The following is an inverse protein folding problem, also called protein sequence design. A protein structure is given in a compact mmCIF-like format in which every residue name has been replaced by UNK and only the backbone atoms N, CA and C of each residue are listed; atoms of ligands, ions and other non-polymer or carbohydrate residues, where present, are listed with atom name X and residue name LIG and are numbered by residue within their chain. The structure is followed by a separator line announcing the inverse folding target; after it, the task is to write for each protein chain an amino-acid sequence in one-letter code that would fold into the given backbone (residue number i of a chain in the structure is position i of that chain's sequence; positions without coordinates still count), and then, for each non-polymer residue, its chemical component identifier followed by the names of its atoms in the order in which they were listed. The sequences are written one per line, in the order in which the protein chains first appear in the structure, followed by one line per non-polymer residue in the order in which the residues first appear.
data_IF_435853949111
#
_entry.id   IF_435853949111
#
_cell.length_a   1.000
_cell.length_b   1.000
_cell.length_c   1.000
_cell.angle_alpha   90.00
_cell.angle_beta   90.00
_cell.angle_gamma   90.00
#
_symmetry.space_group_name_H-M   'P 1'
#
loop_
_entity.id
_entity.type
_entity.pdbx_description
1 polymer ?
#
# COMPACT_ATOMS: atom_id res chain seq x y z
N UNK A 1 -0.06 -21.27 -9.14
CA UNK A 1 -0.23 -20.37 -8.17
C UNK A 1 -0.24 -19.16 -8.40
N UNK A 2 1.16 -18.50 -9.33
CA UNK A 2 1.43 -16.86 -8.82
C UNK A 2 1.16 -16.28 -10.10
N UNK A 3 0.59 -17.00 -11.82
CA UNK A 3 0.28 -16.48 -12.53
C UNK A 3 -1.00 -15.17 -12.51
N UNK A 4 -1.72 -15.35 -11.55
CA UNK A 4 -3.02 -14.33 -11.93
C UNK A 4 -1.84 -13.04 -11.55
N UNK A 5 -1.04 -12.90 -10.42
CA UNK A 5 -0.37 -11.65 -9.33
C UNK A 5 0.49 -11.22 -10.33
N UNK A 6 1.16 -12.07 -11.64
CA UNK A 6 2.23 -11.80 -12.56
C UNK A 6 1.21 -11.42 -13.59
N UNK A 7 0.53 -11.57 -13.71
CA UNK A 7 -0.35 -11.57 -15.13
C UNK A 7 -1.20 -9.71 -14.45
N UNK A 8 -1.24 -9.10 -13.50
CA UNK A 8 -2.20 -7.92 -13.01
C UNK A 8 -1.07 -7.39 -12.80
N UNK A 9 0.77 -7.74 -12.00
CA UNK A 9 1.75 -6.88 -12.62
C UNK A 9 2.32 -6.15 -13.45
N UNK A 10 1.94 -7.33 -14.71
CA UNK A 10 2.29 -7.27 -16.13
C UNK A 10 1.38 -6.17 -16.74
N UNK A 11 -0.06 -6.70 -16.88
CA UNK A 11 -1.15 -5.95 -17.04
C UNK A 11 -0.85 -4.36 -16.71
N UNK A 12 -1.03 -3.93 -15.22
CA UNK A 12 -0.67 -2.62 -14.42
C UNK A 12 0.28 -1.93 -15.11
N UNK A 13 1.52 -2.31 -15.45
CA UNK A 13 2.28 -1.72 -16.06
C UNK A 13 2.37 -1.25 -17.46
N UNK A 14 2.24 -2.44 -17.97
CA UNK A 14 2.27 -1.88 -19.36
C UNK A 14 1.12 -1.47 -20.32
N UNK A 15 -0.34 -1.28 -19.27
CA UNK A 15 -0.93 -0.19 -19.86
C UNK A 15 -1.08 0.67 -19.04
N UNK A 16 0.30 1.28 -18.46
CA UNK A 16 0.39 2.60 -18.28
C UNK A 16 1.41 3.01 -18.75
N UNK A 17 2.38 2.26 -18.67
CA UNK A 17 3.73 2.81 -19.51
C UNK A 17 3.48 2.95 -21.30
N UNK A 18 4.73 3.83 -21.39
CA UNK A 18 4.18 5.16 -22.93
C UNK A 18 4.97 4.46 -23.71
N UNK A 19 6.41 4.11 -23.39
CA UNK A 19 7.15 3.15 -24.93
C UNK A 19 5.99 2.01 -24.89
N UNK A 20 5.78 1.31 -26.40
CA UNK A 20 5.48 0.27 -26.87
C UNK A 20 7.09 -0.29 -27.21
N UNK A 21 7.96 0.17 -26.30
CA UNK A 21 9.05 -1.03 -26.33
C UNK A 21 8.20 -2.33 -26.27
N UNK A 22 7.87 -3.31 -26.88
CA UNK A 22 7.36 -4.80 -26.29
C UNK A 22 7.61 -5.18 -25.24
N UNK A 23 8.51 -4.73 -24.67
CA UNK A 23 9.56 -5.53 -22.87
C UNK A 23 7.81 -5.63 -22.06
N UNK A 24 7.41 -6.79 -22.51
CA UNK A 24 6.76 -7.06 -21.23
C UNK A 24 7.20 -7.34 -20.45
N UNK A 25 7.23 -6.68 -18.70
CA UNK A 25 8.24 -7.18 -17.55
C UNK A 25 8.35 -8.60 -17.30
N UNK A 26 9.36 -8.73 -16.94
CA UNK A 26 9.65 -9.91 -16.18
C UNK A 26 9.42 -10.25 -15.08
N UNK A 27 8.55 -10.96 -14.45
CA UNK A 27 8.26 -11.01 -13.39
C UNK A 27 8.71 -12.04 -12.97
N UNK A 28 9.59 -11.87 -11.67
CA UNK A 28 10.66 -13.43 -10.50
C UNK A 28 9.40 -12.92 -9.57
N UNK A 29 9.03 -14.08 -9.08
CA UNK A 29 8.15 -14.08 -7.43
C UNK A 29 8.88 -15.05 -6.91
N UNK A 30 9.83 -14.96 -6.07
CA UNK A 30 10.77 -15.62 -5.23
C UNK A 30 10.27 -15.94 -3.73
N UNK A 31 10.01 -17.60 -3.77
CA UNK A 31 9.18 -17.65 -2.20
C UNK A 31 10.67 -18.02 -1.32
N UNK A 32 11.73 -17.80 -1.25
CA UNK A 32 12.81 -17.98 -0.36
C UNK A 32 12.80 -17.12 0.71
N UNK A 33 12.32 -16.09 0.54
CA UNK A 33 12.62 -14.86 1.70
C UNK A 33 12.48 -15.27 3.30
N UNK A 34 12.86 -14.99 4.50
CA UNK A 34 12.72 -15.15 5.43
C UNK A 34 11.40 -14.21 6.50
N UNK A 35 10.89 -13.08 5.92
CA UNK A 35 9.84 -12.12 7.15
C UNK A 35 8.69 -11.16 6.52
N UNK A 36 9.00 -11.28 5.18
CA UNK A 36 7.61 -10.51 4.80
C UNK A 36 7.66 -10.29 2.67
N UNK A 37 6.67 -10.06 2.65
CA UNK A 37 6.41 -9.30 0.94
C UNK A 37 7.93 -8.60 0.95
N UNK A 38 8.18 -8.73 -0.29
CA UNK A 38 9.61 -7.42 -0.60
C UNK A 38 9.55 -6.99 -2.43
N UNK A 39 9.78 -5.89 -2.25
CA UNK A 39 10.28 -5.14 -3.92
C UNK A 39 11.44 -5.34 -4.03
N UNK A 40 12.53 -6.14 -4.41
CA UNK A 40 13.74 -6.06 -4.61
C UNK A 40 14.01 -4.56 -5.40
N UNK A 41 14.48 -3.67 -4.89
CA UNK A 41 15.15 -2.37 -5.66
C UNK A 41 15.83 -2.49 -6.76
N UNK A 42 15.38 -2.39 -8.25
CA UNK A 42 16.40 -2.91 -9.45
C UNK A 42 17.63 -1.67 -9.37
N UNK A 43 18.61 -2.40 -9.59
CA UNK A 43 19.95 -1.53 -10.52
C UNK A 43 19.67 -1.11 -11.65
N UNK A 44 19.68 -0.32 -12.35
CA UNK A 44 19.40 0.43 -13.63
C UNK A 44 19.58 -1.02 -14.89
N UNK A 45 20.59 -2.03 -14.49
CA UNK A 45 20.88 -2.75 -15.39
C UNK A 45 19.40 -4.22 -15.19
N UNK A 46 18.30 -4.07 -14.36
CA UNK A 46 17.57 -4.92 -13.81
C UNK A 46 16.01 -4.27 -13.89
N UNK A 47 16.33 -3.35 -14.42
CA UNK A 47 14.62 -2.13 -14.86
C UNK A 47 13.81 -3.07 -15.29
N UNK A 48 14.13 -3.55 -16.31
CA UNK A 48 13.30 -4.80 -17.12
C UNK A 48 12.33 -5.99 -16.20
N UNK A 49 12.89 -6.23 -15.21
CA UNK A 49 13.11 -7.28 -13.82
C UNK A 49 11.97 -7.02 -12.87
N UNK A 50 11.05 -7.34 -12.67
CA UNK A 50 9.96 -7.69 -11.78
C UNK A 50 10.63 -8.37 -10.46
N UNK A 51 10.90 -8.34 -9.09
CA UNK A 51 11.31 -9.54 -8.50
C UNK A 51 10.18 -8.98 -7.31
N UNK A 52 9.40 -10.19 -7.14
CA UNK A 52 8.40 -10.03 -5.83
C UNK A 52 9.02 -11.04 -4.92
N UNK A 53 9.07 -10.58 -3.54
CA UNK A 53 9.70 -11.66 -2.67
C UNK A 53 8.41 -12.21 -2.04
N UNK A 54 7.94 -13.34 -1.37
CA UNK A 54 6.88 -13.96 -0.66
C UNK A 54 8.10 -14.72 0.77
N UNK A 55 7.52 -14.52 1.80
CA UNK A 55 8.17 -15.75 3.10
C UNK A 55 8.30 -17.08 2.50
N UNK A 56 9.05 -18.00 2.75
CA UNK A 56 9.00 -18.96 2.23
C UNK A 56 8.11 -19.68 3.23
N UNK A 57 7.86 -19.87 4.63
CA UNK A 57 6.95 -20.22 5.33
C UNK A 57 5.67 -19.98 5.11
N UNK A 58 5.29 -19.28 4.53
CA UNK A 58 3.97 -18.80 3.94
C UNK A 58 3.64 -18.82 2.32
N UNK A 59 4.67 -19.73 1.09
CA UNK A 59 4.69 -19.70 -0.15
C UNK A 59 3.49 -20.06 -0.46
N UNK A 60 2.49 -21.40 -0.06
CA UNK A 60 1.41 -21.71 -0.25
C UNK A 60 0.35 -20.76 0.52
N UNK A 61 0.29 -19.93 1.20
CA UNK A 61 -0.92 -18.96 1.81
C UNK A 61 -0.88 -17.52 0.63
N UNK A 62 -1.82 -17.74 -0.12
CA UNK A 62 -2.36 -17.23 -1.07
C UNK A 62 -3.16 -15.63 -0.10
N UNK A 63 -3.59 -15.68 0.88
CA UNK A 63 -3.99 -14.71 1.40
C UNK A 63 -3.50 -13.59 1.59
N UNK A 64 -1.72 -13.55 1.58
CA UNK A 64 -0.66 -12.68 1.80
C UNK A 64 -0.57 -12.01 0.12
N UNK A 65 -1.37 -12.51 -0.98
CA UNK A 65 -1.88 -12.01 -2.05
C UNK A 65 -2.03 -10.17 -2.29
N UNK A 66 -2.63 -10.20 -1.35
CA UNK A 66 -3.23 -8.64 -1.00
C UNK A 66 -1.68 -7.59 -0.94
N UNK A 67 -0.93 -8.08 0.09
CA UNK A 67 0.14 -7.65 0.51
C UNK A 67 1.15 -7.22 -0.91
N UNK A 68 0.83 -7.88 -1.78
CA UNK A 68 1.67 -7.87 -3.01
C UNK A 68 1.21 -6.69 -3.68
N UNK A 69 0.05 -6.32 -3.80
CA UNK A 69 -0.46 -5.06 -4.16
C UNK A 69 0.14 -3.82 -4.23
N UNK A 70 0.88 -4.17 -2.55
CA UNK A 70 1.65 -2.75 -2.41
C UNK A 70 2.90 -2.94 -3.16
N UNK A 71 3.72 -4.03 -3.30
CA UNK A 71 5.02 -4.30 -3.71
C UNK A 71 4.82 -3.62 -5.09
N UNK A 72 3.56 -4.36 -5.78
CA UNK A 72 3.52 -4.14 -7.35
C UNK A 72 3.51 -2.78 -7.41
N UNK A 73 3.13 -1.53 -6.40
CA UNK A 73 2.79 -0.08 -6.07
C UNK A 73 4.36 0.59 -6.52
N UNK A 74 5.31 -0.48 -5.56
CA UNK A 74 7.11 0.42 -5.63
C UNK A 74 7.76 0.18 -7.65
N UNK A 75 7.28 -1.00 -7.81
CA UNK A 75 7.39 -1.40 -9.46
C UNK A 75 6.61 -0.37 -9.92
N UNK A 76 5.29 0.24 -9.94
CA UNK A 76 4.97 1.22 -10.56
C UNK A 76 5.51 2.26 -10.30
N UNK A 77 5.40 2.87 -9.40
CA UNK A 77 6.16 3.83 -8.60
C UNK A 77 7.70 4.42 -9.78
N UNK A 78 8.65 3.55 -9.28
CA UNK A 78 9.86 3.82 -10.21
C UNK A 78 9.73 3.77 -11.91
N UNK A 79 9.39 2.85 -12.20
CA UNK A 79 9.22 2.73 -13.39
C UNK A 79 7.95 4.11 -14.33
N UNK A 80 7.30 4.04 -13.93
CA UNK A 80 5.80 4.86 -14.30
C UNK A 80 5.91 6.40 -13.69
N UNK A 81 6.44 6.39 -12.36
CA UNK A 81 6.56 7.97 -11.75
C UNK A 81 7.45 8.64 -11.60
N UNK A 82 8.23 7.71 -11.75
CA UNK A 82 9.83 8.56 -11.91
C UNK A 82 11.02 8.14 -13.01
N UNK A 83 10.67 6.91 -13.66
CA UNK A 83 11.25 7.11 -15.15
C UNK A 83 10.68 7.47 -16.34
N UNK A 84 9.50 7.44 -16.48
CA UNK A 84 8.77 7.84 -17.18
C UNK A 84 7.81 9.16 -17.41
N UNK A 85 8.22 10.15 -16.26
CA UNK A 85 7.87 11.29 -16.30
C UNK A 85 7.95 12.23 -17.10
N UNK A 86 8.18 11.70 -18.84
CA UNK A 86 7.48 12.88 -19.94
C UNK A 86 6.10 13.60 -19.84
N UNK A 87 6.69 14.59 -20.33
CA UNK A 87 5.39 15.36 -20.79
C UNK A 87 4.13 15.06 -21.38
N UNK A 88 3.05 15.25 -20.49
CA UNK A 88 1.84 14.66 -21.37
C UNK A 88 0.75 13.44 -20.55
N UNK A 89 1.84 12.97 -19.92
CA UNK A 89 1.40 11.72 -19.02
C UNK A 89 0.40 12.09 -17.60
N UNK A 90 -0.49 11.17 -17.40
CA UNK A 90 -1.02 11.77 -16.26
C UNK A 90 -0.40 12.19 -14.88
N UNK A 91 0.30 10.94 -14.59
CA UNK A 91 1.62 10.80 -13.66
C UNK A 91 2.43 12.11 -13.81
N UNK A 92 2.89 12.50 -14.78
CA UNK A 92 3.91 13.31 -14.77
C UNK A 92 4.40 14.81 -14.46
N UNK A 93 3.15 14.57 -13.12
CA UNK A 93 2.70 16.09 -12.25
C UNK A 93 3.30 15.74 -10.82
N UNK A 94 2.84 14.32 -10.84
CA UNK A 94 3.13 14.31 -8.98
C UNK A 94 4.59 14.55 -8.31
N UNK A 95 5.73 14.27 -9.15
CA UNK A 95 6.83 14.75 -8.63
C UNK A 95 6.94 16.56 -8.62
N UNK A 96 5.97 17.38 -9.26
CA UNK A 96 6.25 18.38 -8.91
C UNK A 96 5.11 19.09 -8.50
N UNK A 97 4.17 18.09 -7.94
CA UNK A 97 3.26 18.55 -6.87
C UNK A 97 3.78 18.01 -5.41
N UNK A 98 5.18 17.11 -5.45
CA UNK A 98 5.19 16.99 -3.88
C UNK A 98 6.67 17.85 -3.60
N UNK A 99 7.36 18.34 -4.93
CA UNK A 99 8.40 19.28 -4.81
C UNK A 99 7.51 20.82 -4.04
N UNK A 100 6.39 21.24 -4.96
CA UNK A 100 5.54 22.56 -4.62
C UNK A 100 5.18 22.24 -3.18
N UNK A 101 4.56 20.81 -3.25
CA UNK A 101 4.08 20.79 -1.27
C UNK A 101 5.12 20.94 -0.14
N UNK A 102 6.23 20.56 -0.83
CA UNK A 102 7.40 20.40 0.07
C UNK A 102 7.75 22.17 0.23
N UNK A 103 7.84 22.25 -0.73
CA UNK A 103 8.19 24.43 -0.84
C UNK A 103 7.13 25.43 0.57
N UNK A 104 5.90 25.19 -0.38
CA UNK A 104 4.66 25.36 0.07
C UNK A 104 4.45 25.27 2.11
N UNK A 105 5.16 24.15 2.50
CA UNK A 105 5.03 23.46 3.98
C UNK A 105 6.16 24.19 4.13
N UNK A 106 7.54 24.36 3.90
CA UNK A 106 8.82 24.77 4.58
C UNK A 106 8.85 26.41 4.42
N UNK A 107 7.87 26.92 3.27
CA UNK A 107 8.03 28.34 3.18
C UNK A 107 6.56 29.00 4.89
N UNK A 108 5.48 28.32 4.73
CA UNK A 108 4.47 28.59 5.91
C UNK A 108 5.32 28.51 7.36
N UNK A 109 6.23 27.16 7.66
CA UNK A 109 6.94 27.11 8.82
C UNK A 109 8.39 27.47 8.98
N UNK A 110 9.10 28.49 7.78
CA UNK A 110 10.27 28.79 7.78
C UNK A 110 10.80 28.56 9.27
N UNK A 111 10.16 29.47 10.06
CA UNK A 111 10.74 29.64 11.22
C UNK A 111 11.44 28.43 12.45
N UNK A 112 10.58 27.52 12.14
CA UNK A 112 10.61 26.23 13.00
C UNK A 112 11.21 25.25 11.59
N UNK A 113 11.19 25.23 10.53
CA UNK A 113 11.45 24.09 9.78
C UNK A 113 13.45 24.42 9.18
N UNK A 114 13.61 25.61 8.77
CA UNK A 114 14.97 26.32 8.84
C UNK A 114 16.38 26.28 10.02
N UNK A 115 15.89 26.24 11.39
CA UNK A 115 16.85 25.86 11.99
C UNK A 115 17.30 24.82 12.37
N UNK A 116 16.31 24.04 11.68
CA UNK A 116 16.59 22.69 11.79
C UNK A 116 17.49 21.83 10.75
N UNK A 117 17.11 22.00 9.47
CA UNK A 117 17.55 21.68 8.36
C UNK A 117 18.49 22.85 7.74
N UNK A 118 18.21 23.76 7.81
CA UNK A 118 19.24 24.52 7.53
C UNK A 118 20.06 25.66 8.53
N UNK A 119 20.67 24.76 9.41
CA UNK A 119 21.45 25.31 10.49
C UNK A 119 22.71 25.64 10.18
N UNK A 120 23.39 25.29 9.13
CA UNK A 120 24.82 26.00 8.31
C UNK A 120 24.60 26.95 7.58
N UNK A 121 23.82 27.08 7.39
CA UNK A 121 23.34 28.59 6.01
C UNK A 121 23.19 29.53 6.82
N UNK A 122 23.68 30.57 6.14
CA UNK A 122 23.47 31.91 6.73
C UNK A 122 22.18 32.42 5.97
N UNK A 123 21.01 32.03 6.04
CA UNK A 123 19.92 32.54 5.22
C UNK A 123 19.05 32.67 6.74
N UNK A 124 18.64 33.66 7.10
CA UNK A 124 17.91 34.77 8.10
C UNK A 124 16.35 35.18 8.00
N UNK A 125 15.94 35.20 6.31
CA UNK A 125 14.97 35.84 6.01
C UNK A 125 14.21 34.80 5.84
N UNK A 126 12.73 34.58 5.73
CA UNK A 126 11.68 33.44 5.85
C UNK A 126 11.64 34.13 4.20
N UNK A 127 11.63 33.02 3.07
CA UNK A 127 11.32 32.30 1.74
C UNK A 127 9.93 32.60 1.34
N UNK A 128 9.33 32.44 0.14
CA UNK A 128 8.46 32.00 -0.53
C UNK A 128 8.58 30.59 -1.11
N UNK A 129 7.93 30.31 -1.40
CA UNK A 129 7.52 28.49 -2.16
C UNK A 129 8.63 29.01 -3.75
N UNK A 130 8.16 30.25 -3.90
CA UNK A 130 9.15 30.49 -5.62
C UNK A 130 10.47 30.94 -5.56
N UNK A 131 10.91 31.47 -4.66
CA UNK A 131 12.22 32.03 -4.61
C UNK A 131 12.75 30.58 -3.70
N UNK A 132 12.34 29.67 -2.89
CA UNK A 132 13.30 28.27 -2.84
C UNK A 132 13.46 27.55 -4.03
N UNK A 133 12.29 27.56 -5.18
CA UNK A 133 12.49 26.68 -6.39
C UNK A 133 13.31 27.32 -6.79
N UNK A 134 13.17 28.66 -6.81
CA UNK A 134 14.60 29.34 -7.57
C UNK A 134 15.98 28.93 -7.25
N UNK A 135 16.11 29.18 -5.77
CA UNK A 135 17.16 29.34 -5.01
C UNK A 135 18.16 27.84 -5.44
N UNK A 136 18.93 27.37 -5.57
CA UNK A 136 20.09 26.18 -6.20
C UNK A 136 20.36 26.11 -4.76
N UNK A 137 20.97 26.93 -3.98
CA UNK A 137 21.42 26.61 -2.36
C UNK A 137 20.59 25.79 -1.94
N UNK A 138 19.37 26.74 -1.94
CA UNK A 138 18.08 25.85 -0.92
C UNK A 138 17.60 24.38 -1.19
N UNK A 139 17.44 24.52 -2.65
CA UNK A 139 17.60 23.41 -3.05
C UNK A 139 18.32 21.98 -2.55
N UNK A 140 19.40 22.06 -2.63
CA UNK A 140 20.46 21.23 -2.32
C UNK A 140 20.36 21.42 -1.09
N UNK A 141 19.97 22.20 0.14
CA UNK A 141 20.14 22.16 2.06
C UNK A 141 18.56 21.49 1.59
N UNK A 142 17.85 21.52 1.33
CA UNK A 142 16.35 20.70 1.47
C UNK A 142 16.09 19.47 0.57
N UNK A 143 17.26 19.25 -0.20
CA UNK A 143 17.47 17.78 -0.87
C UNK A 143 17.00 16.08 0.04
N UNK A 144 17.99 16.42 1.10
CA UNK A 144 17.94 15.32 1.72
C UNK A 144 16.13 14.97 2.81
N UNK A 145 15.52 16.45 2.99
CA UNK A 145 14.14 15.95 3.31
C UNK A 145 12.98 16.05 2.21
N UNK A 146 13.37 16.46 0.96
CA UNK A 146 12.96 15.83 -0.28
C UNK A 146 13.10 14.42 -0.65
N UNK A 147 13.90 14.08 -0.10
CA UNK A 147 14.40 12.75 -0.60
C UNK A 147 13.18 11.79 0.16
N UNK A 148 12.85 11.71 1.76
CA UNK A 148 11.99 11.90 2.59
C UNK A 148 10.80 11.88 2.41
N UNK A 149 10.15 12.77 2.10
CA UNK A 149 8.73 13.06 1.46
C UNK A 149 8.89 12.53 0.17
N UNK A 150 9.63 12.13 -0.76
CA UNK A 150 9.50 11.15 -1.94
C UNK A 150 9.67 9.78 -1.58
N UNK A 151 10.33 8.92 -0.60
CA UNK A 151 10.03 7.66 -0.04
C UNK A 151 8.73 7.46 0.76
N UNK A 152 8.21 8.60 1.48
CA UNK A 152 6.92 8.53 2.44
C UNK A 152 5.63 8.69 1.30
N UNK A 153 6.03 9.38 0.07
CA UNK A 153 4.92 9.72 -1.07
C UNK A 153 4.67 8.40 -1.15
N UNK A 154 5.96 7.54 -1.68
CA UNK A 154 5.95 6.27 -2.78
C UNK A 154 5.49 4.98 -1.96
N UNK A 155 5.88 4.99 -0.65
CA UNK A 155 4.91 4.21 0.66
C UNK A 155 3.57 4.41 0.89
N UNK A 156 3.14 5.43 0.36
CA UNK A 156 1.79 5.99 0.74
C UNK A 156 1.00 5.72 -0.41
N UNK A 157 1.12 5.93 -1.93
CA UNK A 157 0.87 5.52 -3.16
C UNK A 157 0.96 4.35 -2.71
N UNK A 158 1.77 3.30 -2.81
CA UNK A 158 1.34 1.70 -2.38
C UNK A 158 0.53 1.15 -1.74
N UNK A 159 0.21 1.41 -0.40
CA UNK A 159 -1.05 1.46 -0.02
C UNK A 159 -2.13 1.59 -0.26
N UNK A 160 -2.07 3.00 -0.57
CA UNK A 160 -3.29 3.03 -2.27
C UNK A 160 -3.24 2.62 -3.32
N UNK A 161 -3.13 1.92 -4.25
CA UNK A 161 -2.76 0.59 -4.95
C UNK A 161 -3.48 -0.66 -4.65
N UNK A 162 -2.40 -0.64 -3.01
CA UNK A 162 -3.03 -1.79 -2.32
C UNK A 162 -4.17 -1.85 -2.10
N UNK A 163 -4.92 -1.37 -1.70
CA UNK A 163 -6.19 -1.02 -1.41
C UNK A 163 -7.23 -0.93 -2.58
N UNK A 164 -6.63 -0.62 -3.83
CA UNK A 164 -7.33 -0.28 -4.77
C UNK A 164 -7.61 -1.35 -5.64
N UNK A 165 -6.82 -2.10 -5.42
CA UNK A 165 -6.47 -4.09 -6.50
C UNK A 165 -7.48 -4.80 -5.56
N UNK A 166 -6.97 -4.41 -4.05
CA UNK A 166 -7.76 -5.61 -2.76
C UNK A 166 -8.11 -4.92 -1.62
N UNK A 167 -9.18 -4.77 -1.89
CA UNK A 167 -9.61 -3.75 -1.03
C UNK A 167 -10.17 -4.17 0.57
N UNK A 168 -10.72 -4.75 0.91
CA UNK A 168 -10.69 -5.70 2.55
C UNK A 168 -9.98 -6.26 2.54
N UNK A 169 -9.69 -7.12 1.90
CA UNK A 169 -8.39 -8.10 2.04
C UNK A 169 -6.96 -7.67 1.98
N UNK A 170 -6.57 -6.27 1.76
CA UNK A 170 -5.39 -5.47 1.64
C UNK A 170 -5.21 -5.55 3.40
N UNK A 171 -6.59 -4.69 3.81
CA UNK A 171 -6.78 -3.89 5.20
C UNK A 171 -6.48 -5.49 6.38
N UNK A 172 -7.27 -6.37 5.39
CA UNK A 172 -6.78 -7.39 7.11
C UNK A 172 -5.82 -8.59 6.53
N UNK A 173 -4.62 -8.38 5.25
CA UNK A 173 -3.73 -8.61 5.43
C UNK A 173 -2.43 -7.67 6.40
N UNK A 174 -2.99 -6.47 5.82
CA UNK A 174 -1.85 -5.73 6.41
C UNK A 174 -1.71 -5.78 7.73
N UNK A 175 -3.22 -6.02 8.80
CA UNK A 175 -3.47 -6.07 10.24
C UNK A 175 -2.92 -7.49 10.58
N UNK A 176 -2.88 -8.46 9.72
CA UNK A 176 -2.63 -10.22 10.45
C UNK A 176 -0.89 -9.54 10.29
N UNK A 177 -0.27 -9.76 9.45
CA UNK A 177 0.72 -10.02 8.50
C UNK A 177 1.82 -8.91 8.80
N UNK A 178 1.55 -7.81 8.76
CA UNK A 178 2.75 -6.52 8.17
C UNK A 178 2.60 -5.43 9.60
N UNK A 179 1.57 -5.50 11.02
CA UNK A 179 1.36 -4.68 11.63
C UNK A 179 1.69 -5.61 13.39
N UNK A 180 1.90 -6.96 14.12
CA UNK A 180 1.64 -7.42 15.23
C UNK A 180 3.12 -6.83 15.65
N UNK A 181 4.05 -5.81 15.28
CA UNK A 181 4.77 -4.96 16.18
C UNK A 181 4.42 -3.49 16.87
N UNK A 182 5.43 -2.93 17.58
CA UNK A 182 5.37 -1.88 18.63
C UNK A 182 5.86 -1.02 17.41
N UNK A 183 5.02 0.33 17.24
CA UNK A 183 5.95 1.25 16.29
C UNK A 183 7.52 1.53 16.27
N UNK A 184 7.60 1.22 15.13
CA UNK A 184 9.17 1.56 15.05
C UNK A 184 9.72 2.70 15.19
N UNK A 185 10.87 2.89 15.22
CA UNK A 185 11.61 4.25 15.59
C UNK A 185 11.38 4.93 14.18
N UNK A 186 11.14 6.15 14.24
CA UNK A 186 11.15 7.54 13.19
C UNK A 186 11.47 6.57 11.90
N UNK A 187 11.17 6.18 11.31
CA UNK A 187 11.85 5.71 9.45
C UNK A 187 11.54 6.77 8.57
N UNK A 188 12.37 6.51 8.11
CA UNK A 188 12.76 7.56 6.76
C UNK A 188 12.16 7.26 5.48
N UNK A 189 11.95 6.26 5.42
CA UNK A 189 11.44 5.34 4.14
C UNK A 189 9.66 5.63 4.46
N UNK A 190 9.20 5.13 5.79
CA UNK A 190 7.70 4.80 6.07
C UNK A 190 7.53 6.24 6.78
N UNK A 191 5.58 6.65 6.51
CA UNK A 191 5.42 7.31 7.47
C UNK A 191 5.11 6.68 8.79
N UNK A 192 4.69 7.39 9.68
CA UNK A 192 4.05 6.83 10.84
C UNK A 192 2.91 5.63 10.87
N UNK A 193 2.80 4.62 11.39
CA UNK A 193 1.42 3.80 11.47
C UNK A 193 0.12 4.94 11.63
N UNK A 194 0.14 5.60 12.70
CA UNK A 194 -1.04 6.63 12.48
C UNK A 194 -1.29 7.23 11.19
N UNK A 195 0.02 7.97 10.64
CA UNK A 195 -0.89 8.34 9.18
C UNK A 195 -1.21 7.26 8.55
N UNK A 196 -0.17 6.50 8.20
CA UNK A 196 -0.44 5.15 7.39
C UNK A 196 -1.76 4.52 7.21
N UNK A 197 -2.30 4.55 8.77
CA UNK A 197 -3.41 4.02 9.03
C UNK A 197 -4.78 5.15 8.19
N UNK A 198 -5.04 5.97 9.21
CA UNK A 198 -5.25 7.26 8.58
C UNK A 198 -5.77 7.76 7.11
N UNK A 199 -4.73 7.41 6.09
CA UNK A 199 -4.58 7.46 4.63
C UNK A 199 -5.24 6.53 4.59
N UNK A 200 -4.84 4.88 4.66
CA UNK A 200 -5.56 3.92 4.12
C UNK A 200 -7.24 3.74 4.60
N UNK A 201 -7.64 4.33 5.55
CA UNK A 201 -9.44 4.54 5.65
C UNK A 201 -9.77 5.14 5.10
N UNK A 202 -8.81 6.73 4.80
CA UNK A 202 -9.59 7.81 3.62
C UNK A 202 -9.52 7.07 2.51
N UNK A 203 -8.17 7.06 1.97
CA UNK A 203 -8.24 6.22 0.65
C UNK A 203 -9.71 4.97 -0.22
N UNK A 204 -9.96 4.49 1.25
CA UNK A 204 -11.10 3.31 1.12
C UNK A 204 -12.39 3.90 1.23
N UNK A 205 -12.63 5.02 1.76
CA UNK A 205 -13.25 6.00 1.58
C UNK A 205 -14.00 6.59 0.43
N UNK A 206 -12.31 6.57 0.02
CA UNK A 206 -12.45 7.42 -1.46
C UNK A 206 -12.95 6.95 -2.67
N UNK A 207 -12.70 5.59 -2.57
CA UNK A 207 -13.12 4.73 -3.60
C UNK A 207 -14.84 4.01 -3.45
N UNK A 208 -14.97 4.78 -2.40
CA UNK A 208 -16.31 4.06 -2.01
C UNK A 208 -16.58 2.94 -2.01
N UNK A 209 -15.93 2.11 -0.83
CA UNK A 209 -15.78 0.37 -0.50
C UNK A 209 -17.07 0.74 0.61
N UNK A 210 -18.12 -0.64 0.14
CA UNK A 210 -18.75 -0.69 1.18
C UNK A 210 -18.68 -1.14 2.75
N UNK A 211 -17.94 -0.98 3.35
CA UNK A 211 -17.34 -1.33 4.05
C UNK A 211 -15.71 -1.94 5.05
N UNK A 212 -15.07 -1.19 5.74
CA UNK A 212 -13.47 -1.44 6.12
C UNK A 212 -13.61 -2.48 7.27
N UNK A 213 -12.85 -3.36 6.49
CA UNK A 213 -13.12 -4.20 8.11
C UNK A 213 -13.55 -3.75 9.37
N UNK A 214 -14.02 -4.67 10.05
CA UNK A 214 -14.38 -3.85 11.69
C UNK A 214 -13.01 -4.87 12.41
N UNK A 215 -11.88 -5.44 12.07
CA UNK A 215 -11.04 -6.21 12.87
C UNK A 215 -9.59 -5.33 12.69
N UNK A 216 -9.52 -4.52 10.76
CA UNK A 216 -8.56 -3.32 11.12
C UNK A 216 -8.92 -2.02 12.22
N UNK A 217 -10.28 -1.64 12.15
CA UNK A 217 -10.47 -0.86 12.78
C UNK A 217 -10.41 -1.03 14.42
N UNK A 218 -10.82 -1.81 14.68
CA UNK A 218 -10.64 -2.49 16.43
C UNK A 218 -9.27 -2.62 16.97
N UNK A 219 -7.86 -3.24 15.64
CA UNK A 219 -6.84 -3.15 16.02
C UNK A 219 -6.78 -1.72 15.84
N UNK A 220 -6.27 -0.87 15.22
CA UNK A 220 -6.12 0.66 15.15
C UNK A 220 -6.62 1.75 15.44
N UNK A 221 -7.67 0.94 16.22
CA UNK A 221 -8.55 2.13 16.88
C UNK A 221 -7.98 3.21 17.52
N UNK A 222 -6.99 2.68 18.75
CA UNK A 222 -6.12 3.69 19.37
C UNK A 222 -5.36 4.54 18.61
N UNK A 223 -4.62 4.49 16.87
CA UNK A 223 -4.30 5.13 16.27
C UNK A 223 -5.16 6.14 15.24
N UNK A 224 -6.15 6.06 15.98
CA UNK A 224 -7.35 7.34 15.15
C UNK A 224 -8.07 7.04 13.82
N UNK A 225 -7.70 5.75 13.76
CA UNK A 225 -8.76 4.58 12.67
C UNK A 225 -10.04 5.07 12.79
N UNK A 226 -11.15 5.28 12.32
CA UNK A 226 -12.52 5.45 12.50
C UNK A 226 -13.09 5.65 10.88
N UNK A 227 -14.11 4.80 10.61
CA UNK A 227 -14.72 4.36 9.35
C UNK A 227 -14.89 5.91 8.63
N UNK A 228 -15.25 6.70 9.06
CA UNK A 228 -15.89 8.15 8.67
C UNK A 228 -14.65 8.70 8.17
N UNK A 229 -13.48 8.76 8.42
CA UNK A 229 -11.98 9.63 7.97
C UNK A 229 -12.22 9.79 6.30
N UNK A 230 -11.70 10.88 6.20
CA UNK A 230 -11.96 11.31 4.82
C UNK A 230 -10.62 12.49 4.61
N UNK A 231 -10.34 12.36 3.32
CA UNK A 231 -9.32 13.70 3.18
C UNK A 231 -9.14 14.77 3.44
N UNK A 232 -8.67 15.35 4.29
CA UNK A 232 -8.80 16.58 4.78
C UNK A 232 -7.31 17.52 3.73
N UNK A 233 -8.41 19.10 3.12
CA UNK A 233 -7.05 19.63 2.64
C UNK A 233 -6.32 20.22 3.45
N UNK A 234 -6.68 20.83 4.67
CA UNK A 234 -5.74 21.43 5.87
C UNK A 234 -4.74 20.18 6.20
N UNK A 235 -4.09 20.85 6.01
CA UNK A 235 -2.89 19.90 6.65
C UNK A 235 -2.52 20.03 8.24
N UNK A 236 -1.75 18.38 8.75
CA UNK A 236 -1.66 18.31 10.19
C UNK A 236 -0.98 19.27 10.75
N UNK A 237 -1.13 19.32 12.00
CA UNK A 237 0.23 20.82 12.27
C UNK A 237 1.22 20.28 12.89
N UNK A 238 2.12 21.41 12.27
CA UNK A 238 3.19 21.03 12.55
C UNK A 238 4.01 20.88 14.14
N UNK A 239 4.50 20.41 14.51
CA UNK A 239 5.01 19.89 16.04
C UNK A 239 6.30 20.95 16.14
N UNK A 240 6.68 21.21 17.26
CA UNK A 240 7.86 22.39 17.52
C UNK A 240 9.36 20.91 17.12
N UNK A 241 10.09 21.45 16.64
CA UNK A 241 11.75 20.81 16.77
C UNK A 241 11.99 20.52 18.25
N UNK A 242 11.55 21.17 18.76
CA UNK A 242 11.43 20.32 20.79
C UNK A 242 11.24 19.24 21.04
N UNK A 243 10.40 19.16 20.34
CA UNK A 243 9.08 17.57 20.74
C UNK A 243 9.86 16.22 20.15
N UNK A 244 10.93 16.39 19.55
CA UNK A 244 11.99 15.36 18.89
C UNK A 244 13.18 15.39 19.57
N UNK A 245 13.61 14.05 19.22
CA UNK A 245 14.98 13.57 19.91
C UNK A 245 16.19 13.74 19.22
N UNK A 246 15.53 14.14 17.96
CA UNK A 246 16.45 14.38 16.91
C UNK A 246 15.76 14.93 15.33
N UNK A 247 17.08 15.82 14.97
CA UNK A 247 16.86 16.04 13.96
C UNK A 247 16.29 15.42 12.82
N UNK A 248 16.11 14.38 12.67
CA UNK A 248 16.13 13.26 11.61
C UNK A 248 14.57 12.77 11.97
N UNK A 249 14.09 12.90 13.20
CA UNK A 249 12.83 12.08 13.75
C UNK A 249 11.81 14.06 13.05
N UNK A 250 12.39 14.62 13.36
CA UNK A 250 11.41 16.34 13.06
C UNK A 250 11.63 16.29 11.28
N UNK A 251 12.77 16.37 10.84
CA UNK A 251 12.34 15.84 9.53
C UNK A 251 11.69 14.79 8.78
N UNK A 252 11.34 13.61 9.59
CA UNK A 252 10.33 12.66 8.99
C UNK A 252 8.59 13.42 9.66
N UNK A 253 8.44 14.11 10.75
CA UNK A 253 7.19 15.01 10.81
C UNK A 253 7.09 15.45 10.13
N UNK A 254 8.22 16.86 9.11
CA UNK A 254 7.66 17.30 8.98
C UNK A 254 7.31 16.71 7.21
N UNK A 255 7.72 15.21 6.72
CA UNK A 255 7.84 15.12 5.91
C UNK A 255 6.30 14.04 5.79
N UNK A 256 5.94 13.67 7.15
CA UNK A 256 4.83 13.16 7.00
C UNK A 256 3.54 14.50 7.39
N UNK A 257 3.51 15.64 7.20
CA UNK A 257 2.84 16.53 7.08
C UNK A 257 2.68 16.87 5.46
N UNK A 258 3.71 17.29 4.49
CA UNK A 258 3.87 17.28 3.70
C UNK A 258 3.12 16.24 2.78
N UNK A 259 3.27 14.70 2.97
CA UNK A 259 2.48 13.97 2.58
C UNK A 259 0.96 13.63 2.40
N UNK A 260 0.59 14.28 3.66
CA UNK A 260 -1.00 14.37 4.51
C UNK A 260 -1.58 15.25 3.37
N UNK A 261 -0.59 16.72 2.92
CA UNK A 261 -1.39 17.35 1.77
C UNK A 261 -1.48 16.95 0.41
N UNK A 262 -0.85 15.51 0.36
CA UNK A 262 -0.66 14.87 -1.51
C UNK A 262 -1.82 13.77 -1.48
N UNK A 263 -2.58 13.20 -0.01
CA UNK A 263 -3.25 12.00 0.13
C UNK A 263 -4.02 11.47 -0.78
N UNK A 264 -5.08 12.63 -1.40
CA UNK A 264 -5.98 12.93 -2.19
C UNK A 264 -5.27 12.35 -3.51
N UNK A 265 -4.04 13.42 -3.82
CA UNK A 265 -3.76 13.43 -5.23
C UNK A 265 -2.75 12.03 -5.69
N UNK A 266 -2.29 11.42 -4.43
CA UNK A 266 -1.52 10.17 -4.78
C UNK A 266 -2.90 8.68 -4.85
N UNK A 267 -3.63 8.87 -4.09
CA UNK A 267 -4.96 8.09 -4.18
C UNK A 267 -5.61 8.07 -5.96
N UNK A 268 -5.70 9.59 -5.87
CA UNK A 268 -6.25 9.65 -7.53
C UNK A 268 -5.52 8.87 -8.62
N UNK A 269 -4.44 9.08 -8.73
CA UNK A 269 -3.25 8.26 -9.45
C UNK A 269 -3.38 6.95 -9.37
N UNK A 270 -3.28 6.67 -8.10
CA UNK A 270 -3.33 5.00 -7.91
C UNK A 270 -4.64 4.42 -8.55
N UNK A 271 -5.66 5.38 -8.21
CA UNK A 271 -7.14 4.60 -8.69
C UNK A 271 -6.98 4.57 -10.63
N UNK A 272 -6.12 6.03 -10.93
CA UNK A 272 -6.24 6.18 -12.59
C UNK A 272 -5.27 5.22 -13.02
N UNK A 273 -4.10 4.24 -12.02
CA UNK A 273 -3.36 3.36 -12.41
C UNK A 273 -3.91 2.17 -12.84
N UNK A 274 -4.98 1.80 -12.05
CA UNK A 274 -5.70 0.93 -12.20
C UNK A 274 -7.03 0.75 -13.09
N UNK A 275 -7.33 2.10 -13.21
CA UNK A 275 -8.42 2.33 -14.49
C UNK A 275 -7.73 2.46 -15.98
N UNK A 276 -6.59 2.81 -16.13
CA UNK A 276 -6.13 2.99 -17.32
C UNK A 276 -5.36 1.08 -17.73
N UNK A 277 -5.30 0.00 -16.58
CA UNK A 277 -5.19 -0.62 -16.83
C UNK A 277 -6.47 -1.68 -17.11
N UNK A 278 -7.88 -1.00 -16.76
CA UNK A 278 -8.87 -1.99 -16.75
C UNK A 278 -9.12 -2.73 -15.75
N UNK A 279 -8.22 -2.74 -14.44
CA UNK A 279 -8.51 -3.61 -13.32
C UNK A 279 -9.83 -3.64 -12.71
N UNK A 280 -10.86 -4.19 -12.70
CA UNK A 280 -12.06 -3.47 -12.24
C UNK A 280 -11.93 -3.80 -10.81
N UNK A 281 -12.37 -3.17 -9.69
CA UNK A 281 -13.04 -2.63 -8.52
C UNK A 281 -13.59 -4.49 -7.73
N UNK A 282 -13.03 -5.02 -7.00
CA UNK A 282 -14.01 -5.93 -6.52
C UNK A 282 -15.34 -5.52 -5.90
N UNK A 283 -16.42 -6.15 -5.86
CA UNK A 283 -18.02 -5.84 -6.45
C UNK A 283 -18.79 -6.96 -5.23
N UNK A 284 -19.21 -6.19 -4.78
CA UNK A 284 -19.77 -6.99 -3.41
C UNK A 284 -21.12 -8.55 -4.10
N UNK A 285 -21.41 -8.26 -5.50
CA UNK A 285 -22.19 -9.51 -5.80
C UNK A 285 -21.38 -10.75 -5.91
N UNK A 286 -20.45 -10.70 -6.47
CA UNK A 286 -19.19 -11.24 -6.91
C UNK A 286 -18.48 -11.97 -5.94
N UNK A 287 -17.86 -11.00 -4.93
CA UNK A 287 -17.89 -11.66 -3.77
C UNK A 287 -18.36 -12.31 -2.96
N UNK A 288 -20.14 -12.42 -2.70
CA UNK A 288 -20.74 -13.06 -1.88
C UNK A 288 -21.04 -14.06 -2.77
N UNK A 289 -20.85 -14.21 -4.06
CA UNK A 289 -20.93 -15.82 -4.56
C UNK A 289 -19.73 -16.44 -4.67
N UNK A 290 -18.61 -15.67 -4.67
CA UNK A 290 -17.64 -16.46 -4.46
C UNK A 290 -17.53 -17.30 -2.82
N UNK A 291 -17.49 -16.55 -2.28
CA UNK A 291 -17.50 -16.47 -0.71
C UNK A 291 -18.56 -18.16 -0.34
N UNK A 292 -19.69 -18.37 -1.05
CA UNK A 292 -20.93 -19.37 -1.06
C UNK A 292 -20.13 -20.39 -1.39
N UNK A 293 -19.38 -20.03 -2.72
CA UNK A 293 -18.65 -21.39 -3.14
C UNK A 293 -17.42 -21.74 -2.20
N UNK A 294 -16.60 -21.03 -1.86
CA UNK A 294 -15.40 -21.46 -0.81
C UNK A 294 -16.16 -21.97 0.31
N UNK A 295 -17.28 -21.63 0.86
CA UNK A 295 -17.55 -22.30 1.87
C UNK A 295 -18.49 -23.80 2.04
N UNK A 296 -18.70 -23.94 0.61
CA UNK A 296 -18.93 -25.74 0.24
C UNK A 296 -17.76 -26.42 -0.43
N UNK A 297 -16.27 -25.71 0.00
CA UNK A 297 -15.20 -26.28 -0.64
C UNK A 297 -15.39 -26.61 -2.10
N UNK A 298 -15.65 -25.40 -2.70
CA UNK A 298 -15.54 -25.62 -4.41
C UNK A 298 -15.05 -24.42 -4.73
N UNK A 299 -13.78 -24.49 -5.47
CA UNK A 299 -13.04 -23.30 -5.94
C UNK A 299 -13.90 -22.32 -6.70
N UNK A 300 -13.60 -21.45 -6.64
CA UNK A 300 -14.01 -20.53 -6.93
C UNK A 300 -14.39 -19.93 -8.66
N UNK A 301 -15.39 -19.76 -9.40
CA UNK A 301 -15.32 -20.20 -10.84
C UNK A 301 -16.02 -18.93 -11.70
N UNK A 302 -16.29 -18.78 -12.82
CA UNK A 302 -17.06 -17.81 -13.44
C UNK A 302 -16.99 -16.18 -13.74
N UNK A 303 -15.69 -15.97 -14.12
CA UNK A 303 -15.08 -14.65 -14.56
C UNK A 303 -15.49 -13.62 -13.35
N UNK A 304 -14.25 -13.70 -12.59
CA UNK A 304 -14.34 -12.88 -11.02
C UNK A 304 -12.71 -12.35 -11.14
N UNK A 305 -12.51 -10.81 -10.51
CA UNK A 305 -11.25 -10.40 -10.41
C UNK A 305 -10.12 -10.96 -9.44
N UNK A 306 -9.36 -11.13 -9.18
CA UNK A 306 -8.18 -11.61 -8.45
C UNK A 306 -8.26 -10.95 -6.85
N UNK A 307 -9.26 -9.53 -6.94
CA UNK A 307 -9.43 -8.77 -5.92
C UNK A 307 -10.89 -9.67 -5.12
N UNK A 308 -11.77 -9.66 -6.06
CA UNK A 308 -12.89 -10.39 -5.62
C UNK A 308 -13.02 -11.99 -5.27
N UNK A 309 -11.89 -12.94 -4.94
CA UNK A 309 -11.41 -14.18 -4.88
C UNK A 309 -10.93 -13.54 -3.31
N UNK A 310 -9.74 -12.85 -3.44
CA UNK A 310 -9.30 -12.49 -2.10
C UNK A 310 -10.34 -11.74 -1.28
N UNK A 311 -10.98 -10.60 -1.47
CA UNK A 311 -11.88 -10.36 -0.70
C UNK A 311 -12.62 -11.54 -0.04
N UNK A 312 -13.13 -12.60 -0.99
CA UNK A 312 -14.33 -13.68 -0.07
C UNK A 312 -13.58 -14.23 0.35
N UNK A 313 -12.51 -15.21 0.59
CA UNK A 313 -11.00 -15.52 1.24
C UNK A 313 -10.88 -15.01 2.62
N UNK A 314 -10.82 -13.69 2.52
CA UNK A 314 -10.48 -12.95 3.71
C UNK A 314 -11.47 -13.10 5.11
N UNK A 315 -12.62 -12.71 4.37
CA UNK A 315 -14.14 -12.69 4.69
C UNK A 315 -14.20 -13.99 5.40
N UNK A 316 -14.39 -15.38 5.17
CA UNK A 316 -13.88 -16.52 5.51
C UNK A 316 -13.11 -16.52 6.12
N UNK A 317 -11.57 -16.09 6.30
CA UNK A 317 -10.62 -16.52 6.96
C UNK A 317 -10.94 -15.43 8.35
N UNK A 318 -11.42 -14.35 8.12
CA UNK A 318 -12.06 -13.63 9.69
C UNK A 318 -12.56 -14.11 10.71
N UNK A 319 -13.56 -14.93 10.21
CA UNK A 319 -15.06 -15.70 10.87
C UNK A 319 -14.41 -17.03 11.17
N UNK A 320 -13.19 -17.38 10.70
CA UNK A 320 -12.37 -18.68 11.26
C UNK A 320 -11.82 -18.27 12.31
N UNK A 321 -10.88 -16.65 12.15
CA UNK A 321 -9.87 -16.10 13.70
C UNK A 321 -10.90 -15.94 14.77
N UNK A 322 -12.13 -15.33 14.04
CA UNK A 322 -13.18 -15.34 15.76
C UNK A 322 -13.70 -16.79 16.35
N UNK A 323 -13.92 -17.45 15.38
CA UNK A 323 -14.23 -18.84 15.75
C UNK A 323 -13.28 -19.23 16.71
N UNK A 324 -11.79 -19.01 16.59
CA UNK A 324 -10.60 -19.79 17.37
C UNK A 324 -10.70 -19.14 18.79
N UNK A 325 -10.91 -17.43 18.54
CA UNK A 325 -10.59 -16.55 19.34
C UNK A 325 -12.08 -16.75 20.63
N UNK A 326 -13.13 -16.93 20.55
CA UNK A 326 -14.14 -17.63 20.87
C UNK A 326 -13.69 -18.94 21.76
N UNK A 327 -13.25 -19.60 21.52
CA UNK A 327 -12.76 -21.01 22.21
C UNK A 327 -12.33 -20.27 23.39
N UNK A 328 -12.59 -21.08 24.56
CA UNK A 328 -12.51 -21.08 25.58
C UNK A 328 -11.11 -21.93 25.97
N UNK A 329 -10.18 -21.52 26.30
CA UNK A 329 -8.67 -22.28 26.40
C UNK A 329 -8.85 -23.26 27.63
N UNK A 330 -10.08 -23.16 28.35
CA UNK A 330 -9.81 -23.86 29.76
C UNK A 330 -10.82 -25.31 29.68
N UNK A 331 -11.87 -25.16 28.49
CA UNK A 331 -12.67 -26.27 28.06
C UNK A 331 -11.84 -27.65 27.83
N UNK A 332 -12.72 -29.02 28.11
CA UNK A 332 -12.19 -30.03 28.12
C UNK A 332 -12.02 -30.42 26.53
N UNK A 333 -13.08 -29.47 25.86
CA UNK A 333 -12.90 -29.52 24.38
C UNK A 333 -12.34 -28.84 24.04
N UNK A 334 -11.46 -27.78 24.02
CA UNK A 334 -10.80 -26.43 23.65
C UNK A 334 -9.67 -27.55 22.62
N UNK A 335 -8.95 -27.95 22.77
CA UNK A 335 -7.83 -28.78 21.92
C UNK A 335 -9.01 -29.37 20.43
N UNK A 336 -10.06 -29.52 20.50
CA UNK A 336 -10.77 -30.58 19.18
C UNK A 336 -11.32 -29.37 18.47
N UNK A 337 -12.35 -28.28 19.38
CA UNK A 337 -12.71 -27.09 18.74
C UNK A 337 -11.23 -26.75 18.09
N UNK A 338 -10.35 -26.02 18.55
CA UNK A 338 -9.63 -25.52 17.81
C UNK A 338 -8.29 -26.58 16.60
N UNK A 339 -8.90 -27.78 16.87
CA UNK A 339 -8.10 -28.61 15.55
C UNK A 339 -9.36 -28.35 14.24
N UNK A 340 -10.75 -28.18 14.88
CA UNK A 340 -11.84 -27.94 13.89
C UNK A 340 -11.61 -27.17 13.25
N UNK A 341 -11.45 -25.47 13.46
CA UNK A 341 -11.12 -24.55 13.02
C UNK A 341 -9.72 -24.30 11.89
N UNK A 342 -8.88 -24.65 12.91
CA UNK A 342 -7.58 -24.98 12.01
C UNK A 342 -8.12 -26.02 10.67
N UNK A 343 -8.74 -26.96 10.97
CA UNK A 343 -8.86 -27.63 9.40
C UNK A 343 -9.59 -27.04 8.29
N UNK A 344 -10.35 -26.08 9.21
CA UNK A 344 -11.23 -25.18 7.92
C UNK A 344 -10.20 -24.93 7.39
N UNK A 345 -9.42 -23.99 7.95
CA UNK A 345 -8.20 -22.75 7.48
C UNK A 345 -7.80 -23.34 6.71
N UNK A 346 -7.15 -24.53 6.64
CA UNK A 346 -6.60 -25.39 5.58
C UNK A 346 -6.71 -25.74 4.35
N UNK A 347 -8.21 -26.35 4.84
CA UNK A 347 -9.14 -26.07 3.14
C UNK A 347 -9.55 -24.64 2.77
N UNK A 348 -9.88 -23.96 3.24
CA UNK A 348 -9.90 -22.90 2.42
C UNK A 348 -8.89 -22.28 1.98
N UNK A 349 -7.70 -22.38 2.20
CA UNK A 349 -5.98 -21.98 1.82
C UNK A 349 -6.16 -22.73 0.27
N UNK A 350 -6.32 -24.30 0.34
CA UNK A 350 -5.75 -25.33 -0.88
C UNK A 350 -7.28 -24.86 -1.85
N UNK A 351 -9.05 -24.47 -1.35
CA UNK A 351 -9.84 -24.20 -2.18
C UNK A 351 -9.54 -22.66 -2.89
N UNK A 352 -9.06 -21.86 -2.61
CA UNK A 352 -8.13 -20.54 -2.55
C UNK A 352 -7.20 -20.83 -3.65
N UNK A 353 -6.40 -21.54 -3.33
CA UNK A 353 -4.94 -21.89 -4.67
C UNK A 353 -5.57 -22.39 -5.81
N UNK A 354 -6.58 -23.51 -5.35
CA UNK A 354 -7.26 -23.87 -6.84
C UNK A 354 -8.25 -23.28 -7.28
N UNK A 355 -8.89 -21.93 -6.73
CA UNK A 355 -9.45 -21.02 -7.60
C UNK A 355 -8.52 -19.94 -8.42
N UNK A 356 -7.27 -19.53 -7.81
CA UNK A 356 -5.99 -19.21 -8.48
C UNK A 356 -5.84 -19.73 -9.94
N UNK A 357 -5.73 -20.74 -9.97
CA UNK A 357 -5.75 -21.70 -10.75
C UNK A 357 -7.13 -21.89 -11.83
N UNK A 358 -7.90 -21.93 -11.32
CA UNK A 358 -9.53 -21.60 -12.42
C UNK A 358 -9.54 -20.39 -12.75
N UNK A 359 -8.73 -19.49 -12.21
CA UNK A 359 -8.96 -18.04 -12.72
C UNK A 359 -8.08 -18.09 -13.77
N UNK A 360 -6.82 -18.53 -13.96
CA UNK A 360 -5.34 -18.62 -15.03
C UNK A 360 -6.36 -19.22 -15.97
N UNK A 361 -7.02 -20.35 -16.21
CA UNK A 361 -7.48 -21.03 -16.88
C UNK A 361 -8.99 -20.46 -18.01
N UNK A 362 -9.40 -19.35 -16.71
CA UNK A 362 -10.65 -19.35 -17.53
C UNK A 362 -10.62 -18.39 -18.59
N UNK A 363 -9.25 -17.07 -18.22
CA UNK A 363 -9.05 -16.13 -18.79
C UNK A 363 -8.14 -16.62 -20.43
N UNK A 364 -7.53 -18.11 -20.44
CA UNK A 364 -6.99 -18.64 -21.55
C UNK A 364 -7.62 -19.31 -22.31
N UNK A 365 -9.30 -19.23 -22.14
CA UNK A 365 -10.34 -19.83 -22.88
C UNK A 365 -11.11 -18.78 -23.84
N UNK A 366 -11.01 -17.66 -23.50
CA UNK A 366 -11.80 -16.07 -23.63
C UNK A 366 -10.46 -15.67 -25.06
#
# INVERSE_FOLDING_TARGET
MYEPLRELCCTLISSNARLKTDITPSVVISSEWDYSPLYFQPTQSLLELVILGIPACESDNALLFPLMGHEVGHVFWQRIILYESLDGLPFAEIKMHITAALYSIVSKNWNSVAPAILADQDISVPLTSDEIAESKTLRKALSPLEAIVQAQAEETFCDFLGIRLFPSSYLEAFTQYLAPGTEPEANQLYPSWSLRIQNMVCAANHYDFSSIPRTFLDHFGPLGATSDLRFTKEPFPLRQRSDFSSDLQYMCHVAEVVVSTLSETLAQAANLASENAKIPMPDQENITTIERMLRADVPGCGSLSLGNLLDAAWRIHSDLLADLAAINPNAEDAPHQRSVVESKAAVLREAVLKSLEVLSLEKLAV
#
